data_IF_595720080168
#
_entry.id   IF_595720080168
#
_cell.length_a   1.000
_cell.length_b   1.000
_cell.length_c   1.000
_cell.angle_alpha   90.00
_cell.angle_beta   90.00
_cell.angle_gamma   90.00
#
_symmetry.space_group_name_H-M   'P 1'
#
loop_
_entity.id
_entity.type
_entity.pdbx_description
1 polymer ?
#
# COMPACT_ATOMS: atom_id res chain seq x y z
N UNK A 1 -13.95 -14.99 -49.34
CA UNK A 1 -15.32 -14.37 -49.43
C UNK A 1 -15.88 -14.34 -48.44
N UNK A 2 -16.58 -13.30 -47.59
CA UNK A 2 -18.05 -12.99 -46.54
C UNK A 2 -18.03 -13.98 -45.77
N UNK A 3 -18.35 -13.92 -44.26
CA UNK A 3 -19.51 -12.87 -43.72
C UNK A 3 -19.18 -12.67 -42.25
N UNK A 4 -19.26 -11.60 -42.54
CA UNK A 4 -19.29 -10.08 -41.13
C UNK A 4 -20.76 -10.29 -40.80
N UNK A 5 -20.75 -9.93 -39.88
CA UNK A 5 -22.63 -10.24 -38.74
C UNK A 5 -22.44 -9.25 -38.00
N UNK A 6 -22.90 -8.17 -38.45
CA UNK A 6 -23.14 -6.84 -37.43
C UNK A 6 -24.30 -7.28 -36.85
N UNK A 7 -23.96 -6.57 -35.24
CA UNK A 7 -25.47 -6.68 -34.15
C UNK A 7 -25.02 -5.24 -33.87
N UNK A 8 -26.30 -4.14 -33.73
CA UNK A 8 -26.22 -2.81 -33.28
C UNK A 8 -27.19 -2.97 -32.16
N UNK A 9 -26.97 -1.70 -31.64
CA UNK A 9 -28.23 -1.30 -30.52
C UNK A 9 -28.76 -1.91 -29.36
N UNK A 10 -28.69 -1.47 -28.41
CA UNK A 10 -29.10 -0.18 -27.98
C UNK A 10 -28.65 0.89 -26.55
N UNK A 11 -28.89 1.88 -26.38
CA UNK A 11 -28.03 2.71 -25.62
C UNK A 11 -29.53 3.09 -24.91
N UNK A 12 -30.01 2.88 -23.13
CA UNK A 12 -30.72 3.65 -22.00
C UNK A 12 -30.13 4.46 -20.68
N UNK A 13 -30.11 5.69 -21.58
CA UNK A 13 -29.60 6.74 -20.43
C UNK A 13 -30.97 6.68 -19.42
N UNK A 14 -30.76 6.39 -18.39
CA UNK A 14 -31.68 7.03 -17.30
C UNK A 14 -31.11 7.12 -15.66
N UNK A 15 -30.36 8.28 -14.72
CA UNK A 15 -31.32 9.31 -15.01
C UNK A 15 -30.99 10.23 -13.14
N UNK A 16 -31.06 11.20 -13.21
CA UNK A 16 -30.23 11.88 -11.85
C UNK A 16 -31.29 11.82 -10.92
N UNK A 17 -30.45 11.98 -9.89
CA UNK A 17 -31.40 12.18 -8.42
C UNK A 17 -30.32 12.64 -7.12
N UNK A 18 -29.91 13.76 -7.23
CA UNK A 18 -29.43 14.26 -5.97
C UNK A 18 -30.83 14.91 -5.40
N UNK A 19 -30.69 14.66 -4.19
CA UNK A 19 -31.65 15.91 -3.30
C UNK A 19 -30.79 16.06 -1.68
N UNK A 20 -30.18 17.04 -1.86
CA UNK A 20 -29.61 17.53 -0.41
C UNK A 20 -31.40 18.39 0.21
N UNK A 21 -31.28 17.40 1.78
CA UNK A 21 -32.15 18.12 2.64
C UNK A 21 -31.93 18.43 3.74
N UNK A 22 -30.98 19.35 3.75
CA UNK A 22 -30.59 20.36 5.14
C UNK A 22 -31.96 20.31 5.59
N UNK A 23 -32.19 20.26 6.68
CA UNK A 23 -33.38 20.95 7.86
C UNK A 23 -33.06 21.29 9.06
N UNK A 24 -32.12 22.40 9.21
CA UNK A 24 -32.09 22.88 10.78
C UNK A 24 -33.81 23.37 11.08
N UNK A 25 -33.98 22.66 12.33
CA UNK A 25 -35.21 23.71 13.18
C UNK A 25 -34.40 23.68 14.51
N UNK A 26 -34.71 24.89 15.05
CA UNK A 26 -34.22 25.20 16.32
C UNK A 26 -34.42 24.85 17.28
N UNK A 27 -33.84 25.03 18.03
CA UNK A 27 -33.96 25.31 19.63
C UNK A 27 -35.46 25.78 20.75
N UNK A 28 -35.61 24.74 21.20
CA UNK A 28 -36.44 25.34 22.34
C UNK A 28 -35.97 24.88 23.26
N UNK A 29 -35.81 25.65 24.62
CA UNK A 29 -34.89 26.04 26.00
C UNK A 29 -36.36 25.81 27.01
N UNK A 30 -36.37 24.93 27.32
CA UNK A 30 -36.93 25.19 29.10
C UNK A 30 -35.98 24.44 30.17
N UNK A 31 -35.92 24.92 31.20
CA UNK A 31 -34.95 24.47 32.00
C UNK A 31 -35.17 24.10 33.28
N UNK A 32 -34.67 22.95 33.86
CA UNK A 32 -34.93 22.51 35.44
C UNK A 32 -32.80 21.93 36.15
N UNK A 33 -32.53 22.95 36.98
CA UNK A 33 -31.16 22.62 37.71
C UNK A 33 -31.01 20.88 38.14
N UNK A 34 -29.47 20.66 38.46
CA UNK A 34 -28.95 20.81 39.20
C UNK A 34 -27.90 20.42 38.66
N UNK A 35 -26.27 20.50 38.99
CA UNK A 35 -25.34 20.43 39.45
C UNK A 35 -24.39 19.00 38.34
N UNK A 36 -23.22 19.15 37.57
CA UNK A 36 -22.22 19.34 37.84
C UNK A 36 -21.14 19.46 36.53
N UNK A 37 -19.98 20.65 36.81
CA UNK A 37 -18.81 20.78 36.06
C UNK A 37 -19.12 20.73 34.93
N UNK A 38 -18.62 22.55 34.03
CA UNK A 38 -17.23 23.05 33.71
C UNK A 38 -16.93 22.66 32.58
N UNK A 39 -17.59 23.53 31.45
CA UNK A 39 -16.21 23.96 30.83
C UNK A 39 -15.94 23.16 29.31
N UNK A 40 -16.67 23.74 28.42
CA UNK A 40 -15.78 24.33 26.77
C UNK A 40 -15.58 23.37 25.74
N UNK A 41 -16.18 23.17 24.79
CA UNK A 41 -15.86 22.97 23.21
C UNK A 41 -14.51 23.87 23.13
N UNK A 42 -13.50 22.92 22.61
CA UNK A 42 -11.93 23.72 22.38
C UNK A 42 -11.35 21.83 22.24
N UNK A 43 -11.01 21.12 20.89
CA UNK A 43 -10.21 20.33 20.34
C UNK A 43 -10.04 19.75 19.17
N UNK A 44 -11.06 20.46 18.13
CA UNK A 44 -10.40 19.92 16.60
C UNK A 44 -8.85 20.18 16.00
N UNK A 45 -8.67 21.63 16.71
CA UNK A 45 -7.38 21.91 15.94
C UNK A 45 -6.04 21.27 16.34
N UNK A 46 -6.35 20.68 17.21
CA UNK A 46 -5.00 19.79 18.53
C UNK A 46 -5.01 18.12 17.56
N UNK A 47 -6.08 17.60 17.49
CA UNK A 47 -5.89 16.62 16.41
C UNK A 47 -5.80 16.77 15.21
N UNK A 48 -5.79 18.03 14.43
CA UNK A 48 -5.29 18.54 12.94
C UNK A 48 -3.78 18.36 12.95
N UNK A 49 -3.84 19.34 13.87
CA UNK A 49 -1.99 19.51 14.02
C UNK A 49 -1.30 18.68 14.39
N UNK A 50 -1.89 17.69 15.40
CA UNK A 50 -1.23 16.59 16.00
C UNK A 50 -1.06 15.28 14.64
N UNK A 51 -2.22 15.05 14.24
CA UNK A 51 -1.39 14.54 13.05
C UNK A 51 -0.85 15.05 11.63
N UNK A 52 -1.06 16.37 11.35
CA UNK A 52 0.06 17.13 10.32
C UNK A 52 1.49 17.04 10.87
N UNK A 53 2.11 17.26 12.22
CA UNK A 53 3.66 17.06 12.73
C UNK A 53 3.71 15.77 12.93
N UNK A 54 2.62 14.45 13.40
CA UNK A 54 3.37 13.35 13.35
C UNK A 54 3.15 13.11 11.85
N UNK A 55 2.49 12.91 10.90
CA UNK A 55 3.05 12.63 9.66
C UNK A 55 4.10 13.47 8.71
N UNK A 56 4.41 14.87 9.41
CA UNK A 56 5.69 15.41 8.74
C UNK A 56 6.75 14.98 9.28
N UNK A 57 6.84 14.83 10.73
CA UNK A 57 8.07 13.97 11.51
C UNK A 57 8.54 12.61 10.64
N UNK A 58 7.28 11.93 10.70
CA UNK A 58 7.08 10.93 10.01
C UNK A 58 7.52 11.07 8.59
N UNK A 59 7.57 11.53 7.63
CA UNK A 59 7.84 12.23 6.61
C UNK A 59 9.54 12.55 6.33
N UNK A 60 9.82 13.54 7.52
CA UNK A 60 11.13 14.07 7.15
C UNK A 60 12.47 12.84 7.97
N UNK A 61 11.76 12.09 9.09
CA UNK A 61 12.81 10.78 9.14
C UNK A 61 12.68 9.69 8.23
N UNK A 62 11.45 9.48 7.53
CA UNK A 62 11.41 8.45 6.59
C UNK A 62 12.67 8.29 5.68
N UNK A 63 12.77 10.24 5.05
CA UNK A 63 13.74 10.58 3.94
C UNK A 63 15.14 10.36 5.01
N UNK A 64 15.19 10.20 6.09
CA UNK A 64 16.70 9.99 7.01
C UNK A 64 17.38 8.84 6.93
N UNK A 65 16.05 7.26 6.83
CA UNK A 65 16.24 6.02 6.64
C UNK A 65 17.08 5.65 5.61
N UNK A 66 16.57 6.33 4.55
CA UNK A 66 16.53 6.24 3.10
C UNK A 66 18.13 6.31 2.41
N UNK A 67 19.02 6.65 3.14
CA UNK A 67 20.31 6.77 3.04
C UNK A 67 21.30 5.44 2.23
N UNK A 68 20.39 4.75 2.10
CA UNK A 68 20.45 3.56 1.30
C UNK A 68 19.95 3.23 -0.07
N UNK A 69 18.79 4.03 -0.16
CA UNK A 69 18.08 3.67 -0.91
C UNK A 69 17.84 4.99 -1.90
N UNK A 70 18.82 5.61 -2.51
CA UNK A 70 18.58 6.79 -3.46
C UNK A 70 17.97 6.04 -4.58
N UNK A 71 17.64 5.12 -5.21
CA UNK A 71 16.49 3.67 -5.80
C UNK A 71 15.53 3.81 -5.92
N UNK A 72 14.92 4.58 -4.64
CA UNK A 72 13.52 3.96 -4.00
C UNK A 72 12.51 5.12 -3.92
N UNK A 73 11.24 4.90 -4.85
CA UNK A 73 10.41 5.78 -4.36
C UNK A 73 9.27 5.61 -3.70
N UNK A 74 9.15 6.60 -2.85
CA UNK A 74 7.77 6.23 -1.38
C UNK A 74 6.40 6.15 -2.29
N UNK A 75 5.92 5.45 -1.83
CA UNK A 75 4.36 5.77 -2.29
C UNK A 75 3.44 5.11 -0.13
N UNK A 76 2.49 5.95 -0.89
CA UNK A 76 1.22 5.72 0.39
C UNK A 76 0.31 4.09 0.35
N UNK A 77 0.56 3.73 1.32
CA UNK A 77 0.11 2.43 1.05
C UNK A 77 -1.48 1.84 0.65
N UNK A 78 -2.33 2.99 -0.05
CA UNK A 78 -3.88 3.54 -0.88
C UNK A 78 -3.15 3.63 -2.04
N UNK A 79 -1.82 3.47 -2.42
CA UNK A 79 -1.68 4.74 -4.01
C UNK A 79 -1.76 2.81 -4.73
N UNK A 80 -1.68 3.45 -6.24
CA UNK A 80 -1.55 2.10 -7.03
C UNK A 80 0.55 2.83 -7.45
N UNK A 81 0.99 1.36 -7.10
CA UNK A 81 2.23 1.06 -8.04
C UNK A 81 2.44 0.71 -9.14
N UNK A 82 3.18 2.16 -10.45
CA UNK A 82 2.76 1.18 -11.66
C UNK A 82 4.34 0.84 -12.81
N UNK A 83 4.56 0.20 -12.79
CA UNK A 83 6.23 0.04 -13.29
C UNK A 83 6.06 -1.38 -13.99
N UNK A 84 7.46 -1.87 -14.73
CA UNK A 84 6.98 -3.15 -15.80
C UNK A 84 7.51 -4.39 -14.42
N UNK A 85 6.99 -4.57 -13.79
CA UNK A 85 7.21 -5.75 -12.69
C UNK A 85 7.53 -7.01 -13.08
N UNK A 86 7.22 -7.66 -14.01
CA UNK A 86 7.69 -8.90 -14.75
C UNK A 86 8.51 -8.60 -16.04
N UNK A 87 8.95 -7.87 -16.12
CA UNK A 87 10.19 -7.48 -17.00
C UNK A 87 9.79 -7.20 -18.61
N UNK A 88 8.48 -7.59 -18.94
CA UNK A 88 7.65 -7.91 -20.35
C UNK A 88 7.70 -6.99 -21.44
N UNK A 89 8.14 -5.10 -20.87
CA UNK A 89 8.08 -4.30 -21.71
C UNK A 89 6.70 -3.57 -21.63
N UNK A 90 5.70 -3.63 -20.74
CA UNK A 90 4.33 -3.13 -20.45
C UNK A 90 4.36 -3.14 -19.04
N UNK A 91 3.86 -1.48 -18.94
CA UNK A 91 3.21 -1.24 -17.19
C UNK A 91 2.39 -2.30 -16.66
N UNK A 92 2.66 -2.93 -15.66
CA UNK A 92 1.99 -3.54 -14.44
C UNK A 92 1.53 -2.50 -13.82
N UNK A 93 0.73 -3.36 -12.52
CA UNK A 93 -0.10 -2.07 -11.24
C UNK A 93 0.11 -3.39 -10.07
N UNK A 94 0.70 -2.76 -8.93
CA UNK A 94 0.67 -3.22 -8.02
C UNK A 94 -0.08 -2.48 -7.02
N UNK A 95 -0.72 -3.23 -6.24
CA UNK A 95 -1.75 -2.78 -5.18
C UNK A 95 -2.04 -3.51 -3.69
N UNK A 96 -1.40 -2.62 -2.74
CA UNK A 96 -1.74 -2.82 -1.56
C UNK A 96 -3.21 -3.10 -0.92
N UNK A 97 -3.78 -4.11 -0.13
CA UNK A 97 -5.02 -4.26 0.14
C UNK A 97 -4.93 -5.00 2.09
N UNK A 98 -6.18 -4.34 1.88
CA UNK A 98 -6.16 -5.63 3.43
C UNK A 98 -7.93 -5.66 3.39
N UNK A 99 -8.34 -7.01 3.27
CA UNK A 99 -8.73 -7.74 2.99
C UNK A 99 -9.38 -8.68 4.69
N UNK A 100 -10.74 -8.59 5.15
CA UNK A 100 -11.02 -9.72 6.16
C UNK A 100 -9.63 -10.48 6.83
N UNK A 101 -9.36 -9.13 7.72
CA UNK A 101 -8.09 -9.59 9.16
C UNK A 101 -6.63 -9.72 8.39
N UNK A 102 -7.09 -9.99 7.22
CA UNK A 102 -5.67 -10.20 6.30
C UNK A 102 -5.23 -9.01 5.26
N UNK A 103 -3.77 -9.14 5.00
CA UNK A 103 -3.52 -7.93 4.06
C UNK A 103 -2.62 -8.89 2.96
N UNK A 104 -2.27 -7.88 1.79
CA UNK A 104 -1.70 -8.22 0.50
C UNK A 104 -1.67 -7.75 -0.55
N UNK A 105 -0.47 -8.36 -1.78
CA UNK A 105 -0.37 -7.26 -2.63
C UNK A 105 -1.14 -8.10 -3.68
N UNK A 106 -1.73 -7.34 -4.64
CA UNK A 106 -2.36 -7.41 -6.04
C UNK A 106 -1.49 -7.13 -7.36
N UNK A 107 -0.87 -8.00 -7.91
CA UNK A 107 0.09 -7.43 -9.10
C UNK A 107 -0.35 -7.73 -10.09
N UNK A 108 -0.93 -7.06 -11.10
CA UNK A 108 -1.66 -7.23 -12.62
C UNK A 108 -1.13 -6.76 -13.66
N UNK A 109 -0.76 -7.67 -14.48
CA UNK A 109 0.62 -7.92 -15.32
C UNK A 109 -0.15 -6.77 -16.53
N UNK A 110 0.33 -6.02 -16.97
CA UNK A 110 0.13 -5.11 -18.04
C UNK A 110 -0.34 -5.46 -19.21
N UNK A 111 0.44 -6.55 -19.68
CA UNK A 111 0.35 -7.22 -21.10
C UNK A 111 -1.00 -8.44 -21.10
N UNK A 112 -0.85 -9.42 -20.06
CA UNK A 112 -2.03 -10.33 -19.78
C UNK A 112 -3.11 -10.22 -18.88
N UNK A 113 -3.00 -8.88 -18.32
CA UNK A 113 -4.07 -8.69 -17.10
C UNK A 113 -4.20 -10.00 -16.53
N UNK A 114 -3.03 -11.17 -16.00
CA UNK A 114 -2.84 -12.19 -15.03
C UNK A 114 -3.17 -11.37 -13.74
N UNK A 115 -3.50 -11.79 -12.71
CA UNK A 115 -3.33 -11.45 -11.19
C UNK A 115 -2.43 -11.87 -10.18
N UNK A 116 -1.46 -11.59 -10.22
CA UNK A 116 -0.89 -12.68 -8.99
C UNK A 116 -1.31 -12.03 -7.50
N UNK A 117 -1.60 -12.77 -6.71
CA UNK A 117 -2.12 -12.18 -5.34
C UNK A 117 -0.64 -13.03 -4.33
N UNK A 118 -0.16 -11.96 -3.55
CA UNK A 118 0.85 -12.77 -2.90
C UNK A 118 0.44 -11.88 -1.04
N UNK A 119 0.37 -12.62 -0.12
CA UNK A 119 -0.27 -12.58 1.04
C UNK A 119 -2.20 -12.63 1.15
N UNK A 120 -2.76 -12.51 2.21
CA UNK A 120 -4.40 -12.93 1.54
C UNK A 120 -4.42 -13.90 2.62
N UNK A 121 -3.60 -14.22 3.27
CA UNK A 121 -3.47 -15.69 4.08
C UNK A 121 -3.21 -16.96 3.53
N UNK A 122 -2.72 -16.52 2.34
CA UNK A 122 -1.57 -17.40 1.69
C UNK A 122 -0.14 -17.06 1.92
N UNK A 123 0.93 -18.45 2.18
CA UNK A 123 1.97 -18.66 2.39
C UNK A 123 3.11 -17.87 0.94
N UNK A 124 3.67 -17.07 1.24
CA UNK A 124 4.48 -16.50 0.48
C UNK A 124 6.14 -16.39 1.52
N UNK A 125 7.02 -16.82 0.77
CA UNK A 125 8.04 -16.89 1.49
C UNK A 125 7.74 -17.60 2.73
N UNK A 126 8.56 -16.88 4.29
CA UNK A 126 8.04 -17.23 5.19
C UNK A 126 6.41 -17.08 5.67
N UNK A 127 6.36 -15.81 5.45
CA UNK A 127 4.60 -15.21 5.63
C UNK A 127 3.35 -15.24 5.00
N UNK A 128 2.30 -15.03 5.74
CA UNK A 128 1.19 -15.45 5.16
C UNK A 128 0.24 -13.66 4.60
N UNK A 129 0.58 -12.83 5.21
CA UNK A 129 0.06 -11.50 5.51
C UNK A 129 1.11 -10.57 5.31
N UNK A 130 0.48 -9.19 4.75
CA UNK A 130 1.56 -8.27 5.50
C UNK A 130 1.03 -6.96 6.53
N UNK A 131 0.10 -7.89 7.64
CA UNK A 131 -0.64 -6.49 8.19
C UNK A 131 0.57 -5.62 9.06
N UNK A 132 1.45 -5.78 9.11
CA UNK A 132 2.86 -5.26 9.60
C UNK A 132 3.44 -4.20 8.77
N UNK A 133 2.85 -4.31 7.83
CA UNK A 133 3.92 -2.73 6.88
C UNK A 133 2.87 -2.03 6.95
N UNK A 134 3.79 -0.16 7.31
CA UNK A 134 3.36 0.21 7.41
C UNK A 134 3.75 1.57 6.22
N UNK A 135 5.04 0.71 5.32
CA UNK A 135 5.51 1.38 4.02
C UNK A 135 5.59 0.64 2.82
N UNK A 136 5.86 1.38 1.74
CA UNK A 136 6.07 0.34 0.62
C UNK A 136 6.79 1.54 -0.55
N UNK A 137 7.67 1.14 -1.53
CA UNK A 137 8.40 1.85 -2.10
C UNK A 137 8.53 1.18 -3.54
N UNK A 138 8.31 1.80 -4.54
CA UNK A 138 9.15 1.16 -5.82
C UNK A 138 10.62 1.59 -6.23
N UNK A 139 11.21 0.22 -6.18
CA UNK A 139 12.52 0.17 -6.47
C UNK A 139 12.99 -0.44 -7.25
N UNK A 140 14.22 0.53 -7.90
CA UNK A 140 14.32 0.62 -9.49
C UNK A 140 15.86 0.37 -9.15
N UNK A 141 16.72 -0.27 -8.71
CA UNK A 141 17.66 -0.88 -8.32
C UNK A 141 18.45 -1.65 -8.94
N UNK A 142 19.23 -2.41 -9.34
CA UNK A 142 20.01 -3.37 -10.56
C UNK A 142 20.52 -4.48 -9.03
N UNK A 143 20.59 -3.71 -8.09
CA UNK A 143 21.32 -5.07 -7.26
C UNK A 143 20.43 -4.58 -5.49
N UNK A 144 20.82 -5.59 -5.12
CA UNK A 144 20.30 -5.29 -3.43
C UNK A 144 20.81 -6.36 -2.16
N UNK A 145 20.99 -6.34 -1.36
CA UNK A 145 21.90 -7.29 -0.37
C UNK A 145 20.73 -8.54 0.52
N UNK A 146 20.68 -9.66 0.83
CA UNK A 146 19.42 -10.27 1.20
C UNK A 146 20.55 -10.64 2.69
N UNK A 147 19.86 -10.55 4.05
CA UNK A 147 20.43 -10.92 4.78
C UNK A 147 20.05 -12.58 4.89
N UNK A 148 21.23 -13.09 5.61
CA UNK A 148 21.13 -14.80 5.65
C UNK A 148 21.11 -14.65 7.08
N UNK A 149 20.69 -15.93 7.80
CA UNK A 149 20.51 -16.39 8.95
C UNK A 149 20.67 -17.80 8.99
N UNK A 150 21.43 -18.13 10.43
CA UNK A 150 21.94 -19.27 10.79
C UNK A 150 20.54 -19.92 11.01
N UNK A 151 20.62 -21.54 11.43
CA UNK A 151 19.41 -22.64 11.70
C UNK A 151 19.15 -22.17 12.55
N UNK A 152 19.68 -21.43 13.76
CA UNK A 152 18.80 -20.81 15.16
C UNK A 152 18.16 -19.22 14.84
N UNK A 153 18.14 -18.75 13.75
CA UNK A 153 17.46 -17.45 13.47
C UNK A 153 18.68 -16.12 13.67
N UNK A 154 19.48 -16.73 13.99
CA UNK A 154 20.65 -15.72 14.16
C UNK A 154 21.08 -14.83 12.96
N UNK A 155 22.07 -13.29 12.61
CA UNK A 155 22.20 -13.05 11.69
C UNK A 155 23.60 -13.38 11.34
N UNK A 156 23.58 -14.13 10.24
CA UNK A 156 25.22 -15.04 9.21
C UNK A 156 25.64 -13.88 8.83
N UNK A 157 24.78 -12.85 8.17
CA UNK A 157 25.55 -11.92 7.72
C UNK A 157 24.97 -11.14 6.25
N UNK A 158 24.56 -10.91 4.94
CA UNK A 158 24.85 -10.47 4.01
C UNK A 158 24.77 -10.89 3.10
N UNK A 159 23.99 -11.31 1.75
CA UNK A 159 24.93 -11.84 0.38
C UNK A 159 24.62 -10.53 -0.31
N UNK A 160 25.27 -9.94 -1.48
CA UNK A 160 24.72 -9.49 -2.60
C UNK A 160 23.83 -10.06 -3.81
N UNK A 161 22.92 -9.48 -4.26
CA UNK A 161 21.90 -10.36 -4.89
C UNK A 161 21.44 -9.29 -6.25
N UNK A 162 21.50 -9.73 -6.82
CA UNK A 162 21.09 -9.42 -8.83
C UNK A 162 19.42 -9.12 -9.04
N UNK A 163 19.01 -7.97 -8.95
CA UNK A 163 17.44 -7.72 -9.57
C UNK A 163 18.03 -7.58 -10.91
N UNK A 164 16.71 -8.45 -11.71
CA UNK A 164 16.73 -8.55 -13.05
C UNK A 164 15.17 -7.32 -13.44
N UNK A 165 14.62 -7.34 -12.54
CA UNK A 165 13.65 -6.24 -12.85
C UNK A 165 13.07 -5.28 -11.43
N UNK A 166 12.09 -4.47 -11.64
CA UNK A 166 12.39 -3.05 -10.63
C UNK A 166 11.29 -4.40 -9.86
N UNK A 167 11.16 -3.48 -8.53
CA UNK A 167 10.94 -4.70 -7.03
C UNK A 167 9.95 -3.55 -5.93
N UNK A 168 9.12 -4.11 -5.65
CA UNK A 168 8.56 -3.40 -4.50
C UNK A 168 8.92 -3.88 -2.93
N UNK A 169 9.91 -2.87 -2.75
CA UNK A 169 10.13 -2.57 -1.47
C UNK A 169 8.80 -2.69 -0.06
N UNK A 170 8.43 -3.78 0.76
CA UNK A 170 7.51 -3.20 1.93
C UNK A 170 8.33 -3.85 2.94
N UNK A 171 8.27 -3.02 3.98
CA UNK A 171 8.83 -2.20 5.25
C UNK A 171 7.47 -1.62 6.57
N UNK A 172 8.27 -2.36 7.51
CA UNK A 172 8.01 -1.55 8.66
C UNK A 172 8.99 -0.63 9.83
N UNK A 173 8.84 0.84 9.93
CA UNK A 173 9.97 1.69 10.43
C UNK A 173 10.19 0.62 11.53
N UNK A 174 11.65 0.53 11.90
CA UNK A 174 12.87 -0.13 12.90
C UNK A 174 12.22 -1.40 13.34
N UNK A 175 11.42 -2.31 12.26
CA UNK A 175 11.39 -3.68 12.36
C UNK A 175 11.88 -4.10 10.55
N UNK A 176 12.51 -3.57 9.80
CA UNK A 176 13.03 -4.09 8.87
C UNK A 176 12.24 -4.20 7.59
N UNK A 177 12.44 -5.04 6.59
CA UNK A 177 11.11 -5.86 5.63
C UNK A 177 12.25 -6.61 4.29
N UNK A 178 11.30 -6.18 3.12
CA UNK A 178 12.15 -6.99 1.85
C UNK A 178 11.53 -6.57 0.86
N UNK A 179 12.19 -6.64 -0.12
CA UNK A 179 11.96 -6.79 -1.41
C UNK A 179 10.93 -8.31 -2.02
N UNK A 180 9.81 -8.01 -2.99
CA UNK A 180 9.21 -8.21 -3.84
C UNK A 180 9.37 -8.22 -5.09
N UNK A 181 10.69 -9.44 -5.70
CA UNK A 181 11.01 -9.30 -6.83
C UNK A 181 10.29 -10.69 -7.92
N UNK A 182 10.46 -10.36 -9.32
CA UNK A 182 9.84 -10.73 -10.35
C UNK A 182 11.18 -11.89 -10.87
N UNK A 183 11.39 -13.32 -10.68
CA UNK A 183 12.61 -13.75 -11.27
C UNK A 183 12.20 -15.17 -11.78
N UNK A 184 12.66 -15.56 -12.98
CA UNK A 184 12.52 -17.21 -12.98
C UNK A 184 10.82 -17.58 -13.58
N UNK A 185 10.32 -16.28 -13.64
CA UNK A 185 8.68 -16.54 -13.85
C UNK A 185 7.73 -16.80 -13.22
N UNK A 186 8.05 -16.33 -11.71
CA UNK A 186 7.65 -16.19 -10.25
C UNK A 186 8.10 -15.04 -9.47
N UNK A 187 6.78 -14.19 -8.25
CA UNK A 187 7.66 -13.31 -7.67
C UNK A 187 8.47 -14.16 -6.10
N UNK A 188 9.26 -13.55 -5.98
CA UNK A 188 10.08 -13.93 -4.67
C UNK A 188 10.41 -12.88 -3.71
N UNK A 189 10.98 -13.45 -2.59
CA UNK A 189 10.92 -12.65 -1.15
C UNK A 189 12.67 -12.08 -1.21
N UNK A 190 13.08 -11.04 -1.22
CA UNK A 190 14.49 -11.31 -0.25
C UNK A 190 14.31 -10.44 0.83
N UNK A 191 14.72 -10.91 1.81
CA UNK A 191 14.73 -10.48 3.03
C UNK A 191 15.99 -9.36 3.49
N UNK A 192 15.78 -8.11 3.86
CA UNK A 192 16.34 -6.84 4.17
C UNK A 192 16.14 -6.70 5.80
N UNK A 193 17.00 -7.18 6.69
CA UNK A 193 16.78 -6.69 8.37
C UNK A 193 17.70 -5.36 8.36
N UNK A 194 17.43 -4.35 8.98
CA UNK A 194 18.19 -3.60 9.06
C UNK A 194 19.32 -3.71 10.30
#
# INVERSE_FOLDING_TARGET
MKQIIYILTFLILTGCGQNNSERNSNIVLDSIADQVSDTSILDNNQLAEQTTIDENQSEEYRKQSLSGFEKATLYKLTDTITADFNGDGLLDKAIYKKENETSGIIIIHGKTNDQVKIGFGKQFAHMTDFNWVDYWELFEGTETSETTFKDDGDILGSKKVKLQNVSIFIGRHEEGGGLITFKNGNYEWIHQAD
#
